data_IF_875124455779
#
_entry.id   IF_875124455779
#
_cell.length_a   1.000
_cell.length_b   1.000
_cell.length_c   1.000
_cell.angle_alpha   90.00
_cell.angle_beta   90.00
_cell.angle_gamma   90.00
#
_symmetry.space_group_name_H-M   'P 1'
#
loop_
_entity.id
_entity.type
_entity.pdbx_description
1 polymer ?
#
# COMPACT_ATOMS: atom_id res chain seq x y z
N UNK A 1 13.90 2.02 22.77
CA UNK A 1 12.83 3.21 22.53
C UNK A 1 11.68 3.20 22.92
N UNK A 2 11.10 4.00 23.60
CA UNK A 2 9.72 3.66 24.91
C UNK A 2 8.54 3.64 23.81
N UNK A 3 8.14 2.52 24.37
CA UNK A 3 6.41 2.38 23.07
C UNK A 3 5.71 3.49 23.88
N UNK A 4 5.19 4.18 24.82
CA UNK A 4 4.51 5.15 24.87
C UNK A 4 4.89 6.67 23.60
N UNK A 5 6.09 6.54 23.80
CA UNK A 5 6.75 7.41 22.62
C UNK A 5 6.27 6.92 21.27
N UNK A 6 6.37 5.71 21.05
CA UNK A 6 5.81 5.45 19.41
C UNK A 6 4.45 5.25 19.12
N UNK A 7 3.90 5.07 20.57
CA UNK A 7 2.19 5.27 20.52
C UNK A 7 1.65 6.41 20.20
N UNK A 8 2.40 7.68 21.00
CA UNK A 8 1.93 8.90 20.60
C UNK A 8 1.95 9.62 19.04
N UNK A 9 3.52 9.04 18.76
CA UNK A 9 3.65 9.33 17.26
C UNK A 9 2.27 8.68 15.95
N UNK A 10 2.22 7.82 16.05
CA UNK A 10 1.46 7.03 15.60
C UNK A 10 0.11 7.74 16.03
N UNK A 11 -0.51 7.88 16.73
CA UNK A 11 -1.44 8.88 17.25
C UNK A 11 -1.32 10.10 16.90
N UNK A 12 -0.90 10.40 16.03
CA UNK A 12 -0.25 12.07 15.61
C UNK A 12 -0.52 12.90 17.16
N UNK A 13 -0.09 12.44 18.20
CA UNK A 13 0.01 13.50 20.00
C UNK A 13 1.29 13.28 19.89
N UNK A 14 2.43 13.34 19.52
CA UNK A 14 3.52 13.25 19.64
C UNK A 14 4.26 14.77 19.83
N UNK A 15 4.94 15.23 21.16
CA UNK A 15 5.32 16.55 21.02
C UNK A 15 6.93 16.18 19.98
N UNK A 16 7.18 17.66 21.05
CA UNK A 16 8.11 18.56 19.70
C UNK A 16 9.88 17.25 20.46
N UNK A 17 9.78 16.52 21.84
CA UNK A 17 10.71 16.18 22.52
C UNK A 17 10.76 14.38 22.07
N UNK A 18 9.41 14.01 21.67
CA UNK A 18 9.49 13.05 21.09
C UNK A 18 9.55 13.02 19.85
N UNK A 19 9.27 13.39 18.96
CA UNK A 19 9.84 13.89 17.78
C UNK A 19 11.58 13.68 17.58
N UNK A 20 11.95 14.63 18.46
CA UNK A 20 13.18 14.71 18.55
C UNK A 20 14.06 12.92 18.77
N UNK A 21 13.44 12.59 19.95
CA UNK A 21 13.79 11.25 20.00
C UNK A 21 13.90 9.89 19.39
N UNK A 22 12.22 10.31 18.49
CA UNK A 22 12.15 9.00 17.67
C UNK A 22 13.16 9.43 16.00
N UNK A 23 13.48 10.52 15.96
CA UNK A 23 14.77 10.84 14.89
C UNK A 23 16.01 10.56 15.17
N UNK A 24 16.10 10.51 16.69
CA UNK A 24 17.05 9.84 17.24
C UNK A 24 17.54 8.73 16.73
N UNK A 25 16.72 7.87 17.35
CA UNK A 25 16.75 6.32 17.29
C UNK A 25 16.71 5.90 15.88
N UNK A 26 15.77 6.65 15.30
CA UNK A 26 15.88 5.82 13.72
C UNK A 26 16.97 6.45 12.93
N UNK A 27 18.08 7.28 13.38
CA UNK A 27 19.49 7.49 12.45
C UNK A 27 20.35 6.68 13.32
N UNK A 28 19.71 5.71 14.47
CA UNK A 28 21.22 4.50 15.04
C UNK A 28 21.23 3.40 14.21
N UNK A 29 20.09 3.04 13.97
CA UNK A 29 20.38 2.14 12.91
C UNK A 29 19.29 2.11 11.50
N UNK A 30 19.62 1.72 10.38
CA UNK A 30 18.80 1.74 9.06
C UNK A 30 17.65 0.58 9.43
N UNK A 31 17.36 -0.80 9.83
CA UNK A 31 16.44 -1.32 10.53
C UNK A 31 15.25 -0.67 11.55
N UNK A 32 15.72 0.15 12.03
CA UNK A 32 14.97 1.25 12.96
C UNK A 32 13.64 1.53 12.04
N UNK A 33 14.51 2.69 10.88
CA UNK A 33 13.60 3.40 9.79
C UNK A 33 12.71 2.63 9.16
N UNK A 34 12.92 1.20 8.95
CA UNK A 34 12.03 0.17 8.25
C UNK A 34 11.01 -0.43 9.15
N UNK A 35 11.44 -0.68 10.32
CA UNK A 35 10.63 -0.79 11.32
C UNK A 35 9.57 -0.09 11.70
N UNK A 36 9.84 1.73 12.16
CA UNK A 36 8.75 2.37 11.91
C UNK A 36 8.03 2.65 11.08
N UNK A 37 8.20 2.46 9.38
CA UNK A 37 7.31 2.85 8.54
C UNK A 37 6.53 1.15 8.35
N UNK A 38 6.98 0.10 9.03
CA UNK A 38 5.91 -0.79 8.89
C UNK A 38 4.72 -0.80 10.30
N UNK A 39 5.08 0.30 11.37
CA UNK A 39 4.52 -0.06 12.43
C UNK A 39 3.15 1.08 11.78
N UNK A 40 3.87 2.41 11.15
CA UNK A 40 2.96 3.18 10.64
C UNK A 40 1.89 2.81 9.69
N UNK A 41 2.41 1.52 8.35
CA UNK A 41 1.27 1.45 7.77
C UNK A 41 0.17 0.57 8.60
N UNK A 42 0.97 -0.56 9.44
CA UNK A 42 0.09 -1.44 10.56
C UNK A 42 -0.97 -0.66 11.12
N UNK A 43 -0.50 0.52 11.60
CA UNK A 43 -1.32 1.68 12.35
C UNK A 43 -2.42 2.24 11.73
N UNK A 44 -1.81 2.39 10.52
CA UNK A 44 -2.70 2.91 9.36
C UNK A 44 -3.95 2.08 8.90
N UNK A 45 -4.00 1.40 8.72
CA UNK A 45 -4.87 0.25 8.33
C UNK A 45 -5.48 -0.37 9.54
N UNK A 46 -5.08 0.04 10.86
CA UNK A 46 -5.81 -0.27 11.92
C UNK A 46 -6.98 0.88 12.31
N UNK A 47 -6.79 2.53 12.17
CA UNK A 47 -7.58 3.21 11.81
C UNK A 47 -8.37 3.20 11.18
N UNK A 48 -8.37 2.78 9.93
CA UNK A 48 -9.27 2.91 8.63
C UNK A 48 -10.11 1.50 9.42
N UNK A 49 -10.07 0.34 9.46
CA UNK A 49 -10.43 -1.01 10.19
C UNK A 49 -11.21 -0.13 11.70
N UNK A 50 -10.77 0.88 12.03
CA UNK A 50 -11.72 1.31 13.50
C UNK A 50 -13.10 2.12 13.37
N UNK A 51 -12.57 2.94 12.14
CA UNK A 51 -13.71 3.79 12.00
C UNK A 51 -14.61 3.18 10.91
N UNK A 52 -14.43 2.09 10.45
CA UNK A 52 -15.43 1.68 9.43
C UNK A 52 -16.26 0.25 10.83
N UNK A 53 -15.64 0.27 11.90
CA UNK A 53 -16.38 -0.51 12.90
C UNK A 53 -16.71 -0.07 13.87
N UNK A 54 -16.75 1.30 13.96
CA UNK A 54 -17.08 2.15 15.08
C UNK A 54 -18.70 2.37 14.81
N UNK A 55 -18.96 2.81 13.51
CA UNK A 55 -20.29 3.37 13.28
C UNK A 55 -21.57 2.29 13.01
N UNK A 56 -20.87 1.22 12.81
CA UNK A 56 -21.91 -0.17 12.81
C UNK A 56 -21.74 -1.15 14.35
N UNK A 57 -20.88 -0.77 15.49
CA UNK A 57 -20.52 -1.61 16.52
C UNK A 57 -21.63 -0.99 17.57
N UNK A 58 -21.60 0.60 17.32
CA UNK A 58 -22.74 1.57 18.30
C UNK A 58 -23.71 1.31 18.37
N UNK A 59 -24.71 0.85 16.71
CA UNK A 59 -26.18 0.78 17.08
C UNK A 59 -25.99 -1.20 16.88
N UNK A 60 -25.37 -1.87 17.02
CA UNK A 60 -25.88 -3.06 17.55
C UNK A 60 -25.42 -3.28 19.10
N UNK A 61 -24.47 -2.63 19.16
CA UNK A 61 -24.09 -2.56 21.01
C UNK A 61 -25.22 -2.03 21.94
N UNK A 62 -26.14 -1.08 21.30
CA UNK A 62 -27.32 -0.39 22.03
C UNK A 62 -28.10 -1.42 21.78
N UNK A 63 -28.65 -1.83 20.51
CA UNK A 63 -29.75 -3.38 20.34
C UNK A 63 -29.31 -4.52 21.12
N UNK A 64 -27.78 -4.55 21.14
CA UNK A 64 -27.48 -5.92 22.00
C UNK A 64 -28.14 -5.80 23.87
N UNK A 65 -27.64 -4.43 24.29
CA UNK A 65 -27.68 -3.76 25.51
C UNK A 65 -29.50 -4.03 26.11
N UNK A 66 -30.53 -3.38 24.86
CA UNK A 66 -31.27 -2.90 25.04
C UNK A 66 -32.23 -4.36 25.12
N UNK A 67 -31.69 -5.57 24.35
CA UNK A 67 -32.39 -7.03 24.59
C UNK A 67 -31.90 -7.64 25.60
N UNK A 68 -30.79 -7.11 26.05
CA UNK A 68 -30.52 -7.85 27.45
C UNK A 68 -30.83 -7.46 28.78
N UNK A 69 -31.29 -5.97 28.18
CA UNK A 69 -32.19 -5.21 29.94
C UNK A 69 -33.55 -5.44 29.95
N UNK A 70 -34.30 -5.93 28.93
CA UNK A 70 -36.02 -6.41 28.58
C UNK A 70 -35.72 -7.44 29.11
N UNK A 71 -34.75 -8.59 28.70
CA UNK A 71 -34.89 -9.89 29.11
C UNK A 71 -34.44 -10.02 30.66
N UNK A 72 -33.51 -9.17 31.06
CA UNK A 72 -33.75 -8.93 33.13
C UNK A 72 -34.89 -8.71 33.35
N UNK A 73 -35.89 -7.78 33.06
CA UNK A 73 -36.99 -7.38 33.54
C UNK A 73 -37.92 -8.44 33.46
N UNK A 74 -38.22 -8.85 32.67
CA UNK A 74 -38.67 -10.07 32.18
C UNK A 74 -38.87 -11.48 33.41
N UNK A 75 -37.16 -11.66 33.36
CA UNK A 75 -36.92 -12.69 34.26
C UNK A 75 -37.46 -12.68 35.66
N UNK A 76 -37.00 -11.03 36.23
CA UNK A 76 -37.13 -10.95 37.97
C UNK A 76 -38.95 -10.98 37.91
N UNK A 77 -39.62 -10.34 36.73
CA UNK A 77 -41.17 -10.93 37.04
C UNK A 77 -41.62 -12.08 37.50
N UNK A 78 -40.86 -13.05 36.68
CA UNK A 78 -41.10 -14.39 36.51
C UNK A 78 -40.46 -15.27 38.02
N UNK A 79 -39.99 -14.70 38.26
CA UNK A 79 -39.15 -15.34 39.88
C UNK A 79 -40.55 -14.56 41.00
N UNK A 80 -41.08 -13.81 40.81
CA UNK A 80 -41.92 -14.14 42.14
C UNK A 80 -43.59 -14.38 42.07
N UNK A 81 -43.90 -15.42 41.10
CA UNK A 81 -44.76 -16.01 41.01
C UNK A 81 -44.86 -17.50 40.72
N UNK A 82 -43.35 -18.37 40.95
CA UNK A 82 -43.52 -19.68 40.54
C UNK A 82 -42.74 -19.84 42.51
N UNK A 83 -43.88 -19.69 43.27
CA UNK A 83 -43.80 -20.95 44.60
C UNK A 83 -44.89 -21.37 44.57
N UNK A 84 -45.41 -22.01 43.51
CA UNK A 84 -46.29 -23.38 43.74
C UNK A 84 -46.47 -24.45 42.75
N UNK A 85 -47.03 -25.98 43.18
CA UNK A 85 -47.05 -26.84 42.70
C UNK A 85 -46.81 -27.12 41.53
N UNK A 86 -45.50 -27.55 41.03
CA UNK A 86 -45.96 -29.20 39.88
C UNK A 86 -44.86 -29.97 39.42
N UNK A 87 -45.10 -31.04 39.78
CA UNK A 87 -43.90 -31.99 39.33
C UNK A 87 -44.39 -32.37 37.88
N UNK A 88 -43.76 -31.83 36.86
CA UNK A 88 -44.46 -32.53 35.56
C UNK A 88 -42.96 -33.18 34.62
N UNK A 89 -43.37 -33.99 34.15
CA UNK A 89 -42.17 -34.73 33.43
C UNK A 89 -41.94 -34.08 32.34
N UNK A 90 -41.16 -33.53 31.91
CA UNK A 90 -39.47 -32.67 31.21
C UNK A 90 -39.56 -33.58 30.06
N UNK A 91 -40.30 -34.04 29.03
CA UNK A 91 -39.92 -34.65 27.69
C UNK A 91 -38.54 -33.43 27.27
N UNK A 92 -37.66 -34.20 27.63
CA UNK A 92 -36.39 -33.89 26.38
C UNK A 92 -36.48 -33.53 24.87
N UNK A 93 -37.08 -32.19 24.63
CA UNK A 93 -37.00 -32.52 23.25
C UNK A 93 -35.78 -32.67 22.34
N UNK A 94 -36.22 -34.41 21.96
CA UNK A 94 -34.83 -34.96 20.56
C UNK A 94 -34.62 -34.08 19.47
N UNK A 95 -34.43 -32.98 19.54
CA UNK A 95 -34.18 -31.93 18.32
C UNK A 95 -32.62 -31.69 18.48
N UNK A 96 -32.63 -31.80 20.20
CA UNK A 96 -31.22 -31.14 20.17
C UNK A 96 -29.80 -31.95 19.45
N UNK A 97 -30.15 -33.23 19.01
CA UNK A 97 -28.96 -33.95 18.51
C UNK A 97 -28.57 -33.40 16.94
N UNK A 98 -30.33 -32.97 16.07
CA UNK A 98 -29.87 -32.78 14.66
C UNK A 98 -29.49 -30.85 15.15
N UNK A 99 -29.33 -30.15 15.76
CA UNK A 99 -28.98 -28.79 16.03
C UNK A 99 -27.43 -29.12 16.49
N UNK A 100 -27.29 -30.16 17.22
CA UNK A 100 -25.60 -30.49 17.47
C UNK A 100 -24.91 -30.71 16.29
N UNK A 101 -25.59 -31.66 14.90
CA UNK A 101 -24.60 -32.28 14.00
C UNK A 101 -24.61 -30.95 12.90
N UNK A 102 -25.90 -30.15 12.57
CA UNK A 102 -25.74 -28.81 11.85
C UNK A 102 -24.84 -27.92 12.36
N UNK A 103 -24.64 -27.41 13.70
CA UNK A 103 -23.88 -26.60 13.93
C UNK A 103 -22.76 -27.44 13.78
N UNK A 104 -21.87 -28.54 14.04
CA UNK A 104 -20.91 -29.13 13.79
C UNK A 104 -20.01 -28.71 11.75
N UNK A 105 -21.66 -29.23 11.23
CA UNK A 105 -21.24 -29.01 9.92
C UNK A 105 -21.26 -27.48 9.71
N UNK A 106 -21.71 -26.44 10.18
CA UNK A 106 -21.80 -25.31 9.86
C UNK A 106 -20.08 -24.32 10.41
N UNK A 107 -19.19 -25.21 11.47
CA UNK A 107 -18.03 -25.46 12.20
C UNK A 107 -17.13 -25.61 11.20
N UNK A 108 -17.09 -26.86 10.64
CA UNK A 108 -16.24 -27.78 9.45
C UNK A 108 -16.29 -26.72 8.51
N UNK A 109 -17.49 -26.59 7.49
CA UNK A 109 -17.46 -25.97 6.74
C UNK A 109 -16.92 -23.99 6.43
N UNK A 110 -17.09 -23.32 8.04
CA UNK A 110 -16.56 -22.26 8.30
C UNK A 110 -15.19 -22.63 8.12
N UNK A 111 -14.73 -23.20 8.91
CA UNK A 111 -13.08 -23.59 8.87
C UNK A 111 -12.47 -23.98 7.44
N UNK A 112 -13.14 -24.95 7.17
CA UNK A 112 -12.64 -24.72 5.89
C UNK A 112 -13.07 -23.76 4.76
N UNK A 113 -13.85 -23.06 4.80
CA UNK A 113 -13.96 -22.00 3.61
C UNK A 113 -12.77 -20.81 4.29
N UNK A 114 -12.73 -20.37 5.54
CA UNK A 114 -11.68 -19.87 6.09
C UNK A 114 -10.07 -20.04 5.88
N UNK A 115 -9.94 -21.50 5.79
CA UNK A 115 -8.60 -22.03 5.25
C UNK A 115 -8.75 -21.91 3.74
N UNK A 116 -9.70 -22.14 3.36
CA UNK A 116 -9.25 -22.29 1.60
C UNK A 116 -9.13 -20.25 1.20
N UNK A 117 -9.86 -20.06 1.87
CA UNK A 117 -10.00 -17.89 2.03
C UNK A 117 -8.52 -17.66 2.23
N UNK A 118 -7.63 -18.21 3.30
CA UNK A 118 -6.38 -17.96 3.71
C UNK A 118 -5.48 -17.95 2.84
N UNK A 119 -5.17 -19.83 2.01
CA UNK A 119 -4.44 -20.19 1.64
C UNK A 119 -4.60 -19.30 0.50
N UNK A 120 -5.50 -19.09 -0.38
CA UNK A 120 -5.61 -17.91 -1.48
C UNK A 120 -5.23 -16.31 -1.00
N UNK A 121 -5.67 -15.89 -0.33
CA UNK A 121 -4.82 -14.43 0.15
C UNK A 121 -3.35 -14.65 0.78
N UNK A 122 -2.77 -15.62 1.23
CA UNK A 122 -1.34 -15.94 1.23
C UNK A 122 -0.95 -16.42 0.52
N UNK A 123 -0.55 -16.86 -0.68
CA UNK A 123 -0.15 -17.21 -2.27
C UNK A 123 0.75 -16.27 -2.36
N UNK A 124 2.12 -16.98 -2.27
CA UNK A 124 3.24 -15.98 -2.78
C UNK A 124 2.80 -15.35 -4.08
N UNK A 125 3.11 -13.85 -4.42
CA UNK A 125 2.99 -13.49 -5.51
C UNK A 125 4.46 -13.51 -6.26
N UNK A 126 4.13 -14.43 -7.59
CA UNK A 126 4.89 -14.28 -8.29
C UNK A 126 5.68 -13.37 -8.92
N UNK A 127 7.04 -13.13 -9.49
CA UNK A 127 8.08 -11.69 -10.05
C UNK A 127 8.14 -12.08 -11.19
N UNK A 128 7.82 -10.95 -12.60
CA UNK A 128 8.76 -11.33 -13.40
C UNK A 128 9.50 -10.71 -13.91
N UNK A 129 10.43 -10.52 -14.72
CA UNK A 129 11.56 -9.69 -14.68
C UNK A 129 12.12 -9.66 -16.30
N UNK A 130 12.11 -8.63 -16.94
CA UNK A 130 11.79 -7.94 -18.17
C UNK A 130 13.76 -7.73 -18.18
N UNK A 131 14.45 -7.85 -18.43
CA UNK A 131 15.90 -7.32 -18.98
C UNK A 131 15.86 -7.16 -20.39
N UNK A 132 16.01 -5.40 -20.65
CA UNK A 132 16.55 -5.54 -22.05
C UNK A 132 18.13 -5.32 -22.52
N UNK A 133 18.58 -5.99 -23.69
CA UNK A 133 19.53 -5.76 -23.94
C UNK A 133 20.40 -4.47 -24.20
N UNK A 134 21.36 -4.08 -24.44
CA UNK A 134 22.42 -2.47 -24.51
C UNK A 134 21.80 -2.68 -26.33
N UNK A 135 21.32 -1.39 -26.77
CA UNK A 135 21.02 -0.87 -28.22
C UNK A 135 19.48 -1.51 -28.48
N UNK A 136 18.42 -2.28 -27.65
CA UNK A 136 17.20 -2.39 -27.67
C UNK A 136 16.33 -2.02 -26.85
N UNK A 137 15.12 -1.95 -27.38
CA UNK A 137 13.93 -1.48 -26.57
C UNK A 137 12.84 -2.64 -26.35
N UNK A 138 12.14 -2.77 -25.19
CA UNK A 138 11.18 -3.42 -25.14
C UNK A 138 9.78 -2.84 -24.74
N UNK A 139 8.71 -3.33 -24.94
CA UNK A 139 7.47 -2.95 -24.65
C UNK A 139 6.81 -3.69 -23.88
N UNK A 140 5.99 -3.16 -22.83
CA UNK A 140 5.01 -4.43 -22.29
C UNK A 140 3.66 -3.41 -21.65
N UNK A 141 2.37 -4.29 -21.62
CA UNK A 141 1.03 -4.14 -20.79
C UNK A 141 1.01 -4.68 -19.74
N UNK A 142 0.73 -4.39 -18.88
CA UNK A 142 1.09 -4.74 -17.50
C UNK A 142 -0.88 -5.56 -17.12
N UNK A 143 -1.52 -6.38 -16.11
CA UNK A 143 -2.43 -6.58 -15.90
C UNK A 143 -3.72 -5.67 -15.57
N UNK A 144 -3.22 -4.14 -14.97
CA UNK A 144 -3.98 -2.85 -15.01
C UNK A 144 -4.43 -2.48 -15.97
N UNK A 145 -3.52 -2.29 -17.23
CA UNK A 145 -3.89 -1.68 -18.88
C UNK A 145 -2.73 -0.19 -18.59
N UNK A 146 -1.74 -1.06 -17.19
CA UNK A 146 -0.83 0.35 -17.78
C UNK A 146 0.26 -0.20 -18.72
N UNK A 147 0.86 0.87 -19.64
CA UNK A 147 1.87 0.69 -20.88
C UNK A 147 3.22 0.90 -20.49
N UNK A 148 3.87 0.59 -20.41
CA UNK A 148 5.52 0.62 -20.22
C UNK A 148 6.51 0.14 -21.70
N UNK A 149 7.17 0.82 -21.55
CA UNK A 149 8.86 1.29 -22.21
C UNK A 149 9.80 1.52 -21.80
N UNK A 150 10.45 0.69 -22.34
CA UNK A 150 11.73 -0.13 -21.30
C UNK A 150 12.69 0.44 -22.49
N UNK A 151 13.61 1.44 -21.76
CA UNK A 151 14.94 1.85 -22.54
C UNK A 151 16.36 0.73 -22.84
N UNK A 152 17.01 0.88 -23.40
CA UNK A 152 18.39 -0.01 -23.40
C UNK A 152 18.77 0.02 -22.25
N UNK A 153 19.30 -1.57 -22.24
CA UNK A 153 19.84 -1.52 -21.10
C UNK A 153 19.56 -2.18 -19.74
N UNK A 154 17.91 -1.76 -19.50
CA UNK A 154 16.92 -1.84 -18.64
C UNK A 154 16.45 -2.89 -18.30
N UNK A 155 16.34 -3.02 -16.46
CA UNK A 155 15.99 -4.37 -15.70
C UNK A 155 14.55 -3.41 -15.29
N UNK A 156 13.60 -4.47 -15.30
CA UNK A 156 12.14 -4.33 -14.97
C UNK A 156 11.22 -5.18 -14.51
N UNK A 157 11.07 -5.24 -13.33
CA UNK A 157 10.22 -6.15 -12.60
C UNK A 157 8.69 -5.76 -11.86
N UNK A 158 8.42 -6.64 -12.29
CA UNK A 158 6.35 -6.69 -11.38
C UNK A 158 6.06 -7.91 -11.18
N UNK A 159 5.09 -8.07 -10.36
CA UNK A 159 4.12 -9.09 -9.66
C UNK A 159 3.67 -9.50 -10.92
N UNK A 160 3.13 -10.74 -10.72
CA UNK A 160 2.26 -11.47 -11.72
C UNK A 160 0.72 -10.90 -11.31
N UNK A 161 0.42 -10.65 -10.03
CA UNK A 161 -0.58 -10.13 -9.64
C UNK A 161 -0.20 -8.77 -8.76
N UNK A 162 -1.01 -7.47 -8.86
CA UNK A 162 -0.40 -6.69 -8.03
C UNK A 162 -1.42 -6.62 -6.31
N UNK A 163 -0.57 -6.74 -5.31
CA UNK A 163 -1.24 -6.85 -3.87
C UNK A 163 -2.34 -5.79 -4.12
N UNK A 164 -2.74 -6.09 -2.50
CA UNK A 164 -3.98 -5.20 -2.29
C UNK A 164 -3.51 -3.70 -2.11
N UNK A 165 -4.23 -2.43 -2.27
CA UNK A 165 -3.36 -1.19 -1.85
C UNK A 165 -2.56 -0.72 -2.67
N UNK A 166 -1.13 -1.20 -3.13
CA UNK A 166 -0.59 -0.86 -4.29
C UNK A 166 -0.18 -1.52 -5.45
N UNK A 167 0.08 -0.70 -6.80
CA UNK A 167 0.63 -0.94 -7.73
C UNK A 167 2.15 -1.17 -8.38
N UNK A 168 2.88 -2.13 -7.12
CA UNK A 168 4.16 -1.75 -7.03
C UNK A 168 5.35 -2.56 -8.06
N UNK A 169 6.02 -1.79 -8.34
CA UNK A 169 7.47 -2.22 -9.70
C UNK A 169 8.71 -2.03 -9.35
N UNK A 170 9.16 -2.46 -9.87
CA UNK A 170 10.79 -2.21 -9.73
C UNK A 170 11.72 -1.84 -11.17
N UNK A 171 12.26 -0.72 -11.35
CA UNK A 171 13.27 -0.13 -11.98
C UNK A 171 14.52 -0.03 -11.79
N UNK A 172 15.15 -0.76 -12.50
CA UNK A 172 17.29 -0.23 -12.58
C UNK A 172 17.25 0.35 -14.32
N UNK A 173 17.55 1.50 -14.86
CA UNK A 173 17.59 1.86 -15.85
C UNK A 173 16.66 2.61 -16.21
N UNK A 174 16.11 3.60 -17.62
CA UNK A 174 15.14 4.05 -18.09
C UNK A 174 13.81 3.33 -18.35
N UNK A 175 12.58 3.78 -18.08
CA UNK A 175 11.29 3.72 -18.74
C UNK A 175 10.93 4.71 -18.92
N UNK A 176 9.55 5.01 -19.63
CA UNK A 176 8.26 5.56 -20.08
C UNK A 176 7.03 4.54 -19.31
N UNK A 177 6.27 5.56 -18.68
CA UNK A 177 5.05 4.76 -18.22
C UNK A 177 3.92 5.54 -18.40
N UNK A 178 3.14 4.92 -18.90
CA UNK A 178 1.84 5.44 -19.27
C UNK A 178 0.39 5.00 -18.42
N UNK A 179 0.23 5.08 -16.62
CA UNK A 179 -0.02 4.47 -16.17
C UNK A 179 -1.69 4.78 -16.03
N UNK A 180 -2.29 3.50 -16.15
CA UNK A 180 -3.83 3.83 -16.05
C UNK A 180 -4.21 4.11 -14.91
N UNK A 181 -5.48 5.20 -14.65
CA UNK A 181 -5.81 5.93 -13.78
C UNK A 181 -6.42 4.90 -12.79
N UNK A 182 -6.46 4.90 -11.14
CA UNK A 182 -6.96 4.36 -10.13
C UNK A 182 -6.40 5.10 -8.92
N UNK A 183 -7.55 6.02 -8.18
CA UNK A 183 -6.92 6.67 -7.09
C UNK A 183 -7.61 5.76 -6.01
N UNK A 184 -7.89 4.31 -5.87
CA UNK A 184 -7.77 3.74 -4.63
C UNK A 184 -7.09 3.00 -4.72
N UNK A 185 -5.73 2.73 -5.54
CA UNK A 185 -4.72 1.81 -5.53
C UNK A 185 -3.35 2.29 -6.69
N UNK A 186 -2.68 3.50 -5.72
CA UNK A 186 -1.59 4.25 -6.20
C UNK A 186 -0.85 3.39 -6.88
N UNK A 187 0.29 3.92 -8.14
CA UNK A 187 1.29 3.12 -9.05
C UNK A 187 2.42 3.49 -7.97
N UNK A 188 3.07 2.86 -7.80
CA UNK A 188 4.34 3.00 -7.03
C UNK A 188 5.73 2.03 -8.43
N UNK A 189 6.70 3.18 -8.51
CA UNK A 189 7.74 2.68 -9.60
C UNK A 189 9.25 3.00 -7.84
N UNK A 190 9.44 1.57 -8.16
CA UNK A 190 11.34 1.33 -6.64
C UNK A 190 12.43 1.55 -7.54
N UNK A 191 12.90 2.15 -7.52
CA UNK A 191 14.60 2.41 -8.05
C UNK A 191 15.17 2.17 -7.05
N UNK A 192 16.64 2.18 -6.98
CA UNK A 192 17.68 2.11 -6.14
C UNK A 192 17.89 2.97 -5.04
N UNK A 193 17.03 4.35 -5.74
CA UNK A 193 17.00 5.75 -4.72
C UNK A 193 15.86 6.67 -4.74
N UNK A 194 15.15 5.83 -5.69
CA UNK A 194 13.61 6.86 -5.66
C UNK A 194 12.72 5.82 -5.48
N UNK A 195 11.34 6.57 -5.17
CA UNK A 195 10.04 5.78 -4.90
C UNK A 195 9.20 6.79 -5.65
N UNK A 196 8.59 6.66 -7.17
CA UNK A 196 7.77 7.48 -7.96
C UNK A 196 6.42 6.97 -7.54
N UNK A 197 5.50 7.83 -6.70
CA UNK A 197 3.89 7.10 -6.53
C UNK A 197 2.99 8.64 -7.73
N UNK A 198 2.42 7.31 -8.06
CA UNK A 198 0.97 8.01 -8.78
C UNK A 198 -0.08 7.59 -9.18
N UNK A 199 -0.93 8.24 -9.26
CA UNK A 199 -2.29 7.46 -9.75
C UNK A 199 -3.07 7.31 -10.63
N UNK A 200 -2.20 7.93 -11.83
CA UNK A 200 -2.54 7.88 -13.58
C UNK A 200 -2.16 8.89 -14.22
N UNK A 201 -1.02 8.80 -14.36
CA UNK A 201 0.12 10.26 -14.61
C UNK A 201 0.98 9.11 -15.83
N UNK A 202 1.54 10.11 -16.97
CA UNK A 202 2.14 9.27 -18.27
C UNK A 202 3.96 10.26 -17.84
N UNK A 203 5.30 9.78 -17.34
CA UNK A 203 5.88 10.08 -16.91
C UNK A 203 6.96 8.96 -17.48
N UNK A 204 8.49 9.76 -17.17
CA UNK A 204 9.50 8.75 -17.78
C UNK A 204 10.78 9.02 -16.58
N UNK A 205 11.28 7.88 -16.28
CA UNK A 205 11.83 7.23 -14.63
C UNK A 205 13.56 7.16 -15.40
N UNK A 206 14.49 8.08 -15.35
CA UNK A 206 15.53 7.08 -15.87
C UNK A 206 16.40 7.16 -14.14
N UNK A 207 16.96 6.06 -14.09
CA UNK A 207 17.84 5.46 -13.05
C UNK A 207 18.64 4.66 -13.11
N UNK A 208 19.68 5.16 -14.11
CA UNK A 208 20.79 4.03 -13.98
C UNK A 208 21.85 3.77 -12.92
N UNK A 209 22.78 3.04 -13.03
CA UNK A 209 23.79 2.82 -11.75
C UNK A 209 24.86 3.52 -12.32
N UNK A 210 25.16 4.36 -11.42
CA UNK A 210 25.94 5.55 -11.61
C UNK A 210 26.04 7.02 -12.29
N UNK A 211 24.36 6.96 -12.23
CA UNK A 211 24.07 8.06 -13.04
C UNK A 211 23.20 8.90 -11.55
N UNK A 212 23.04 10.24 -11.73
CA UNK A 212 21.68 10.76 -11.29
C UNK A 212 20.26 10.94 -11.66
N UNK A 213 19.53 9.93 -10.87
CA UNK A 213 18.38 9.50 -11.41
C UNK A 213 17.17 10.74 -11.47
N UNK A 214 16.64 10.32 -12.58
CA UNK A 214 15.53 11.67 -13.25
C UNK A 214 14.29 11.10 -13.69
N UNK A 215 13.54 12.09 -12.81
CA UNK A 215 12.21 11.59 -13.54
C UNK A 215 11.62 12.91 -13.67
N UNK A 216 11.22 12.78 -15.30
CA UNK A 216 10.36 13.72 -16.29
C UNK A 216 8.96 13.54 -16.27
N UNK A 217 8.01 14.39 -15.82
CA UNK A 217 6.42 14.47 -15.74
C UNK A 217 5.60 15.06 -17.21
N UNK A 218 5.36 13.83 -17.80
CA UNK A 218 4.38 14.36 -18.98
C UNK A 218 2.95 15.16 -18.83
N UNK A 219 2.07 13.97 -17.91
CA UNK A 219 0.47 14.26 -17.74
C UNK A 219 0.67 13.78 -16.15
N UNK A 220 -0.38 14.81 -16.10
CA UNK A 220 -0.92 14.45 -14.57
C UNK A 220 0.05 14.48 -13.12
N UNK A 221 0.06 14.06 -12.05
CA UNK A 221 0.78 14.10 -10.88
C UNK A 221 1.80 13.38 -10.58
N UNK A 222 2.69 13.49 -10.01
CA UNK A 222 3.94 12.48 -9.79
C UNK A 222 4.73 13.04 -8.35
N UNK A 223 4.30 11.86 -7.31
CA UNK A 223 5.37 12.41 -5.88
C UNK A 223 6.19 11.75 -5.71
N UNK A 224 7.55 12.08 -5.67
CA UNK A 224 9.05 11.42 -5.33
C UNK A 224 8.96 11.42 -4.20
N UNK A 225 9.47 10.34 -4.06
CA UNK A 225 10.33 9.74 -2.46
C UNK A 225 11.89 9.79 -2.32
N UNK A 226 12.64 10.22 -2.04
CA UNK A 226 14.00 10.33 -2.15
C UNK A 226 14.22 9.66 -0.43
N UNK A 227 15.96 9.32 -0.92
CA UNK A 227 16.51 8.52 0.70
C UNK A 227 16.40 9.39 1.40
N UNK A 228 16.55 10.68 1.37
CA UNK A 228 16.40 12.15 2.44
C UNK A 228 14.99 12.05 3.07
N UNK A 229 14.19 11.41 2.65
CA UNK A 229 12.67 11.36 2.54
C UNK A 229 11.92 12.43 2.79
N UNK A 230 12.60 13.32 1.41
CA UNK A 230 12.07 14.21 1.26
C UNK A 230 10.57 13.79 0.10
N UNK A 231 9.53 14.20 0.76
CA UNK A 231 7.99 14.41 -0.45
C UNK A 231 8.53 15.38 -1.46
N UNK A 232 8.84 15.34 -2.88
CA UNK A 232 8.55 16.04 -3.89
C UNK A 232 7.72 15.80 -4.72
N UNK A 233 6.65 16.76 -4.89
CA UNK A 233 5.48 16.99 -5.96
C UNK A 233 6.28 17.78 -7.09
N UNK A 234 6.05 17.08 -8.04
CA UNK A 234 6.41 17.53 -9.77
C UNK A 234 5.10 17.80 -10.59
N UNK A 235 4.82 19.15 -11.10
CA UNK A 235 4.44 19.46 -12.30
C UNK A 235 4.43 18.97 -13.58
N UNK A 236 3.47 18.92 -14.42
CA UNK A 236 3.79 18.36 -15.87
C UNK A 236 4.93 19.65 -16.58
N UNK A 237 6.03 19.31 -17.92
CA UNK A 237 6.74 19.85 -18.07
C UNK A 237 7.62 20.46 -17.11
N UNK A 238 7.71 19.58 -15.48
CA UNK A 238 8.92 19.30 -15.05
C UNK A 238 9.90 17.96 -14.86
N UNK A 239 10.96 18.62 -14.82
CA UNK A 239 12.28 17.30 -14.08
C UNK A 239 12.77 17.51 -13.14
N UNK A 240 12.83 16.69 -11.97
CA UNK A 240 13.26 16.10 -11.00
C UNK A 240 14.59 15.27 -11.28
N UNK A 241 16.01 15.75 -10.53
CA UNK A 241 17.07 15.30 -10.85
C UNK A 241 17.50 15.17 -9.05
N UNK A 242 18.62 14.06 -8.90
CA UNK A 242 18.69 13.89 -7.38
C UNK A 242 19.91 13.28 -7.48
N UNK A 243 20.69 14.39 -7.33
CA UNK A 243 22.48 14.22 -7.45
C UNK A 243 22.79 13.35 -6.56
N UNK A 244 23.79 12.24 -7.16
CA UNK A 244 24.36 11.07 -6.27
C UNK A 244 25.30 11.38 -4.94
N UNK A 245 25.92 12.29 -5.23
CA UNK A 245 26.91 12.56 -4.91
C UNK A 245 26.52 13.74 -3.27
N UNK A 246 25.53 14.13 -3.42
CA UNK A 246 24.87 15.33 -2.18
C UNK A 246 23.48 14.75 -1.74
N UNK A 247 22.78 14.33 -2.73
CA UNK A 247 21.38 13.62 -2.30
C UNK A 247 20.57 14.62 -2.48
N UNK A 248 20.91 15.75 -3.04
CA UNK A 248 20.23 17.25 -3.06
C UNK A 248 19.44 16.80 -4.28
N UNK A 249 18.20 17.47 -4.26
CA UNK A 249 17.24 17.41 -5.08
C UNK A 249 17.42 18.45 -6.27
N UNK A 250 17.01 18.52 -7.75
CA UNK A 250 16.65 20.06 -8.02
C UNK A 250 15.68 19.51 -9.12
N UNK A 251 14.81 20.82 -9.03
CA UNK A 251 13.44 20.72 -10.24
C UNK A 251 14.00 21.85 -11.54
N UNK A 252 13.92 21.54 -12.36
CA UNK A 252 13.71 22.39 -13.76
C UNK A 252 12.55 22.33 -14.87
N UNK A 253 12.22 23.25 -15.49
CA UNK A 253 11.60 22.99 -16.49
C UNK A 253 12.24 22.30 -18.24
N UNK A 254 11.44 21.46 -18.72
CA UNK A 254 11.76 20.32 -19.36
C UNK A 254 10.42 20.41 -20.52
N UNK A 255 10.58 20.44 -21.69
CA UNK A 255 9.65 19.93 -22.71
C UNK A 255 9.42 19.01 -22.33
N UNK A 256 8.45 18.29 -22.09
CA UNK A 256 8.25 16.71 -21.73
C UNK A 256 7.74 16.44 -23.20
N UNK A 257 7.62 16.80 -23.81
CA UNK A 257 8.06 15.97 -25.49
C UNK A 257 8.65 15.08 -25.58
N UNK A 258 9.90 15.31 -24.95
CA UNK A 258 11.44 14.59 -25.26
C UNK A 258 11.08 13.20 -24.17
N UNK A 259 10.20 13.27 -23.12
CA UNK A 259 9.70 11.74 -22.50
C UNK A 259 9.60 10.88 -23.43
N UNK A 260 10.92 9.71 -23.60
CA UNK A 260 10.59 8.85 -24.35
C UNK A 260 10.79 8.95 -25.67
N UNK A 261 11.71 9.86 -26.26
CA UNK A 261 12.11 10.27 -27.90
C UNK A 261 12.74 8.59 -28.00
N UNK A 262 13.47 7.95 -27.10
CA UNK A 262 14.40 7.03 -27.68
C UNK A 262 13.50 5.97 -28.75
N UNK A 263 12.07 5.75 -28.38
CA UNK A 263 11.52 4.52 -28.42
C UNK A 263 11.20 5.00 -30.02
N UNK A 264 10.93 6.32 -30.79
CA UNK A 264 10.79 6.60 -32.28
C UNK A 264 12.45 6.22 -32.77
N UNK A 265 13.69 6.46 -31.92
CA UNK A 265 15.38 6.45 -32.63
C UNK A 265 15.57 7.84 -32.42
N UNK A 266 15.30 9.00 -32.21
CA UNK A 266 15.17 10.32 -31.91
C UNK A 266 16.23 10.66 -30.82
N UNK A 267 17.34 11.13 -30.81
CA UNK A 267 18.23 11.65 -29.93
C UNK A 267 17.93 12.85 -29.49
N UNK A 268 17.55 13.41 -28.74
CA UNK A 268 16.95 14.64 -28.40
C UNK A 268 18.63 14.89 -27.31
N UNK A 269 19.02 16.41 -27.43
CA UNK A 269 20.73 17.27 -26.42
C UNK A 269 19.89 18.03 -26.03
N UNK A 270 18.99 18.32 -25.04
CA UNK A 270 19.04 19.28 -24.82
C UNK A 270 19.91 20.65 -24.08
N UNK A 271 20.23 21.81 -24.72
CA UNK A 271 20.98 22.78 -24.26
C UNK A 271 22.15 22.00 -24.58
N UNK A 272 22.82 20.96 -24.86
CA UNK A 272 24.38 20.44 -25.38
C UNK A 272 24.77 21.31 -26.02
N UNK A 273 26.55 21.76 -26.61
CA UNK A 273 26.58 21.98 -27.29
C UNK A 273 27.35 20.80 -28.28
N UNK A 274 27.13 20.51 -29.86
CA UNK A 274 27.73 19.91 -30.49
C UNK A 274 28.93 19.25 -29.99
N UNK A 275 29.81 20.35 -29.73
CA UNK A 275 31.20 19.52 -28.72
C UNK A 275 30.70 18.40 -27.56
N UNK A 276 29.82 18.47 -27.16
CA UNK A 276 29.64 17.81 -25.97
C UNK A 276 28.90 16.19 -26.36
N UNK A 277 28.81 16.29 -27.65
CA UNK A 277 27.29 15.63 -28.42
C UNK A 277 28.73 14.69 -28.97
N UNK A 278 29.74 15.27 -29.34
CA UNK A 278 31.39 14.33 -30.39
C UNK A 278 32.19 13.97 -29.56
#
# INVERSE_FOLDING_TARGET
>A
MDLNVLKRFLNHSASEEDYKKINKWRREEPANSTFLFSLEEIWSKKEEANYATKIHLNASYQKMIEKMMSRSESKIKEQETYNTTQKNDIHKPKSSLFLKITASIAIVLSVGLGTLYYMEVTRPVGFNTVIVPNSQTANLVLEDGTHIWLNSGSRFTYPTKFARGYRTVKLAGEALFQVNRDEHKPFLVETERLKVRVLGTTFNVKSYSGEDPTVLLKEGQVEVYTDKNKNIRIKPNQMLTVSLETGLSSIREMDASTAGTWRTGELMFPGETLKTIV
#
